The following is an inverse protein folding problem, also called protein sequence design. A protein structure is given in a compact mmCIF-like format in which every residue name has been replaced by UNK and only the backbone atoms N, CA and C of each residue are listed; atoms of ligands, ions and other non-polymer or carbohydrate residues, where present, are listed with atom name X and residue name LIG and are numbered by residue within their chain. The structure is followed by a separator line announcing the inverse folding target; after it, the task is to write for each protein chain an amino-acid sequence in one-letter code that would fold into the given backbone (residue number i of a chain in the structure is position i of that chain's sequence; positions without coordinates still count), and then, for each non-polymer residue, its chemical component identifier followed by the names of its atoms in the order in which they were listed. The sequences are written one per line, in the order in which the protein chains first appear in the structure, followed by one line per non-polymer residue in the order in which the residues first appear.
data_IF_902253429153
#
_entry.id   IF_902253429153
#
_cell.length_a   1.000
_cell.length_b   1.000
_cell.length_c   1.000
_cell.angle_alpha   90.00
_cell.angle_beta   90.00
_cell.angle_gamma   90.00
#
_symmetry.space_group_name_H-M   'P 1'
#
loop_
_entity.id
_entity.type
_entity.pdbx_description
1 polymer ?
#
# COMPACT_ATOMS: atom_id res chain seq x y z
N UNK A 1 -17.17 -1.13 -10.08
CA UNK A 1 -17.42 -2.31 -8.85
C UNK A 1 -16.98 -2.28 -7.64
N UNK A 2 -17.82 -2.03 -6.45
CA UNK A 2 -17.88 -1.31 -5.28
C UNK A 2 -17.29 -2.59 -4.32
N UNK A 3 -16.55 -2.17 -3.21
CA UNK A 3 -16.21 -3.30 -2.49
C UNK A 3 -17.67 -3.26 -1.02
N UNK A 4 -18.31 -4.60 -1.35
CA UNK A 4 -19.21 -4.97 -0.36
C UNK A 4 -19.06 -6.05 0.59
N UNK A 5 -18.86 -5.73 1.80
CA UNK A 5 -18.88 -6.99 3.00
C UNK A 5 -20.27 -7.01 3.72
N UNK A 6 -20.84 -7.88 3.58
CA UNK A 6 -22.06 -8.44 4.15
C UNK A 6 -21.63 -9.21 6.07
N UNK A 7 -22.53 -8.85 6.17
CA UNK A 7 -22.54 -9.73 7.97
C UNK A 7 -22.74 -10.71 7.57
N UNK A 8 -22.23 -11.52 8.42
CA UNK A 8 -22.28 -13.07 8.47
C UNK A 8 -23.21 -13.18 9.92
N UNK A 9 -24.12 -14.23 9.88
CA UNK A 9 -24.75 -14.99 11.22
C UNK A 9 -23.85 -15.09 12.72
N UNK A 10 -24.09 -14.22 13.83
CA UNK A 10 -23.77 -14.14 14.73
C UNK A 10 -22.29 -13.84 15.01
N UNK A 11 -22.38 -12.76 13.89
CA UNK A 11 -20.69 -11.54 14.18
C UNK A 11 -20.92 -10.27 14.71
N UNK A 12 -19.72 -10.46 15.86
CA UNK A 12 -19.67 -9.03 16.68
C UNK A 12 -19.53 -7.79 15.37
N UNK A 13 -20.47 -6.52 15.85
CA UNK A 13 -20.23 -5.23 14.67
C UNK A 13 -18.93 -4.71 14.19
N UNK A 14 -17.77 -5.15 15.29
CA UNK A 14 -16.30 -4.64 15.14
C UNK A 14 -15.80 -5.75 14.25
N UNK A 15 -16.07 -7.00 13.94
CA UNK A 15 -14.95 -7.91 13.44
C UNK A 15 -15.74 -7.45 11.79
N UNK A 16 -16.70 -7.03 11.86
CA UNK A 16 -17.45 -6.71 10.42
C UNK A 16 -16.78 -5.63 10.07
N UNK A 17 -16.35 -4.38 10.79
CA UNK A 17 -15.79 -2.91 10.76
C UNK A 17 -14.27 -3.47 10.43
N UNK A 18 -13.66 -4.27 10.87
CA UNK A 18 -12.20 -4.83 10.42
C UNK A 18 -12.59 -5.45 9.27
N UNK A 19 -12.96 -6.52 8.97
CA UNK A 19 -13.23 -7.48 7.82
C UNK A 19 -13.21 -6.00 6.29
N UNK A 20 -14.22 -4.85 6.56
CA UNK A 20 -14.47 -3.45 5.73
C UNK A 20 -12.98 -2.98 5.74
N UNK A 21 -12.68 -2.38 6.92
CA UNK A 21 -11.37 -1.94 6.59
C UNK A 21 -9.95 -2.57 5.84
N UNK A 22 -10.11 -3.86 6.29
CA UNK A 22 -8.94 -4.45 5.82
C UNK A 22 -9.64 -4.51 4.35
N UNK A 23 -10.31 -4.76 3.95
CA UNK A 23 -10.32 -4.91 2.05
C UNK A 23 -10.64 -3.16 1.48
N UNK A 24 -10.92 -2.69 2.06
CA UNK A 24 -10.52 -1.32 1.66
C UNK A 24 -9.04 -1.35 1.39
N UNK A 25 -8.08 -1.92 2.48
CA UNK A 25 -6.72 -1.35 2.37
C UNK A 25 -6.10 -2.13 1.18
N UNK A 26 -6.55 -3.40 1.08
CA UNK A 26 -6.11 -4.50 0.20
C UNK A 26 -6.42 -3.78 -1.00
N UNK A 27 -7.42 -3.32 -1.29
CA UNK A 27 -8.25 -3.02 -2.81
C UNK A 27 -7.15 -1.54 -3.42
N UNK A 28 -6.50 -1.29 -2.14
CA UNK A 28 -5.71 -0.13 -2.69
C UNK A 28 -6.86 1.48 -3.04
N UNK A 29 -8.01 1.33 -2.99
CA UNK A 29 -8.88 2.24 -3.39
C UNK A 29 -8.39 3.45 -2.66
N UNK A 30 -8.30 3.94 -1.53
CA UNK A 30 -7.44 5.03 -0.86
C UNK A 30 -6.29 5.51 -1.44
N UNK A 31 -5.51 4.66 -1.18
CA UNK A 31 -4.32 5.19 -2.30
C UNK A 31 -4.39 5.79 -3.52
N UNK A 32 -5.28 5.37 -4.48
CA UNK A 32 -5.33 5.42 -5.68
C UNK A 32 -6.32 6.84 -5.40
N UNK A 33 -6.97 6.95 -4.67
CA UNK A 33 -7.74 8.31 -4.59
C UNK A 33 -7.13 9.26 -4.37
N UNK A 34 -6.03 9.19 -3.06
CA UNK A 34 -5.18 10.20 -2.97
C UNK A 34 -4.45 10.56 -3.88
N UNK A 35 -3.66 9.64 -4.74
CA UNK A 35 -3.24 10.13 -6.10
C UNK A 35 -3.74 11.11 -6.76
N UNK A 36 -4.82 10.61 -7.15
CA UNK A 36 -5.81 11.10 -7.80
C UNK A 36 -6.05 12.77 -7.69
N UNK A 37 -6.32 12.50 -6.16
CA UNK A 37 -6.98 13.81 -5.57
C UNK A 37 -5.65 15.50 -5.86
N UNK A 38 -4.51 15.12 -6.74
CA UNK A 38 -4.30 16.44 -7.25
C UNK A 38 -3.82 15.76 -8.53
N UNK A 39 -3.59 16.83 -9.08
CA UNK A 39 -2.57 16.20 -10.36
C UNK A 39 -1.42 16.93 -10.36
N UNK A 40 -0.52 16.00 -10.65
CA UNK A 40 1.62 16.03 -10.64
C UNK A 40 1.90 16.12 -11.93
N UNK A 41 2.38 16.92 -12.52
CA UNK A 41 3.58 17.24 -13.42
C UNK A 41 4.50 15.94 -13.20
N UNK A 42 4.64 15.56 -14.59
CA UNK A 42 5.47 14.34 -15.50
C UNK A 42 6.62 14.67 -14.91
N UNK A 43 7.20 13.68 -14.16
CA UNK A 43 8.42 13.32 -13.92
C UNK A 43 9.90 13.11 -14.94
N UNK A 44 10.56 14.48 -14.59
CA UNK A 44 12.07 14.10 -15.75
C UNK A 44 12.35 12.14 -16.09
N UNK A 45 13.09 12.46 -16.63
CA UNK A 45 13.98 10.63 -16.95
C UNK A 45 14.84 10.78 -15.76
N UNK A 46 15.59 11.75 -15.92
CA UNK A 46 16.84 11.57 -14.76
C UNK A 46 16.18 11.05 -12.95
N UNK A 47 15.28 11.80 -12.83
CA UNK A 47 14.11 11.80 -11.64
C UNK A 47 13.61 10.40 -11.04
N UNK A 48 13.07 10.14 -12.60
CA UNK A 48 12.72 8.19 -12.29
C UNK A 48 13.90 7.39 -11.96
N UNK A 49 14.82 7.71 -12.65
CA UNK A 49 16.30 6.54 -12.85
C UNK A 49 16.77 6.96 -11.19
N UNK A 50 16.49 7.79 -10.65
CA UNK A 50 17.52 8.10 -9.37
C UNK A 50 16.44 7.79 -8.32
N UNK A 51 15.36 7.50 -8.68
CA UNK A 51 14.42 6.91 -7.54
C UNK A 51 14.24 5.76 -8.06
N UNK A 52 14.91 4.76 -8.99
CA UNK A 52 14.83 3.21 -9.26
C UNK A 52 16.02 2.85 -8.91
N UNK A 53 17.26 3.42 -8.87
CA UNK A 53 18.24 3.18 -7.81
C UNK A 53 18.19 3.19 -6.18
N UNK A 54 17.51 4.28 -5.97
CA UNK A 54 17.47 4.55 -4.47
C UNK A 54 16.94 3.10 -3.82
N UNK A 55 15.52 2.81 -4.46
CA UNK A 55 14.80 1.79 -4.36
C UNK A 55 15.32 0.63 -4.61
N UNK A 56 16.06 0.32 -5.29
CA UNK A 56 17.16 -0.99 -5.39
C UNK A 56 18.12 -1.29 -4.47
N UNK A 57 18.87 0.34 -3.67
CA UNK A 57 19.82 0.47 -3.08
C UNK A 57 19.30 -0.09 -1.10
N UNK A 58 17.99 0.56 -1.10
CA UNK A 58 17.12 0.25 0.04
C UNK A 58 16.71 -1.20 -0.18
N UNK A 59 16.08 -2.13 -0.74
CA UNK A 59 15.92 -3.62 -1.29
C UNK A 59 17.46 -4.05 -0.55
N UNK A 60 18.43 -4.29 -1.17
CA UNK A 60 19.55 -4.70 -1.07
C UNK A 60 20.08 -4.74 0.75
N UNK A 61 19.93 -3.50 1.08
CA UNK A 61 20.26 -3.04 2.47
C UNK A 61 19.37 -3.82 3.42
N UNK A 62 17.84 -4.00 2.94
CA UNK A 62 17.11 -4.11 3.76
C UNK A 62 16.83 -5.84 4.09
N UNK A 63 17.25 -6.44 2.76
CA UNK A 63 17.72 -7.89 2.53
C UNK A 63 18.94 -8.33 3.33
N UNK A 64 19.65 -7.57 3.45
CA UNK A 64 20.99 -7.51 4.46
C UNK A 64 21.13 -7.76 5.63
N UNK A 65 20.45 -6.25 6.31
CA UNK A 65 19.70 -6.07 7.81
C UNK A 65 19.19 -7.83 8.30
N UNK A 66 18.49 -8.08 7.40
CA UNK A 66 17.42 -9.31 7.40
C UNK A 66 18.43 -10.66 7.79
N UNK A 67 19.58 -10.57 6.60
CA UNK A 67 20.41 -12.10 6.64
C UNK A 67 21.39 -11.77 8.50
N UNK A 68 21.66 -9.97 8.48
CA UNK A 68 21.67 -10.07 9.49
C UNK A 68 21.39 -10.16 11.11
N UNK A 69 19.81 -10.67 11.21
CA UNK A 69 18.91 -10.63 12.23
C UNK A 69 18.60 -9.26 12.71
N UNK A 70 18.76 -8.10 12.11
CA UNK A 70 19.08 -6.88 13.35
C UNK A 70 17.21 -6.62 12.41
N UNK A 71 16.43 -6.95 12.03
CA UNK A 71 14.95 -6.57 11.49
C UNK A 71 14.87 -8.27 10.97
#
# INVERSE_FOLDING_TARGET
MGIIVKRRDGEQPMSLIYRFTKKIQQSGVLREAKKRRFSRRRVTRNKRHDSAIYKAGMSAKILKERKQGLI
#
